data_IF_369315143711
#
_entry.id   IF_369315143711
#
_cell.length_a   1.000
_cell.length_b   1.000
_cell.length_c   1.000
_cell.angle_alpha   90.00
_cell.angle_beta   90.00
_cell.angle_gamma   90.00
#
_symmetry.space_group_name_H-M   'P 1'
#
loop_
_entity.id
_entity.type
_entity.pdbx_description
1 polymer ?
#
# COMPACT_ATOMS: atom_id res chain seq x y z
N UNK A 1 23.98 46.26 45.01
CA UNK A 1 24.22 44.85 45.04
C UNK A 1 23.30 44.23 43.94
N UNK A 2 23.77 44.02 42.82
CA UNK A 2 22.52 43.36 41.73
C UNK A 2 22.07 42.19 42.01
N UNK A 3 20.47 41.91 42.32
CA UNK A 3 20.31 40.46 42.65
C UNK A 3 20.21 39.35 41.38
N UNK A 4 21.55 38.37 41.53
CA UNK A 4 21.27 37.37 40.51
C UNK A 4 20.35 36.84 40.24
N UNK A 5 19.39 36.72 41.07
CA UNK A 5 17.87 35.39 40.30
C UNK A 5 17.46 36.97 39.71
N UNK A 6 17.05 38.02 39.75
CA UNK A 6 16.83 39.42 38.82
C UNK A 6 17.37 39.09 37.35
N UNK A 7 18.58 38.39 37.37
CA UNK A 7 19.28 38.83 36.10
C UNK A 7 18.94 37.17 35.08
N UNK A 8 18.59 36.25 35.90
CA UNK A 8 17.97 35.06 34.82
C UNK A 8 16.67 34.78 35.51
N UNK A 9 15.56 35.84 34.42
CA UNK A 9 14.22 35.19 34.06
C UNK A 9 14.04 33.66 34.39
N UNK A 10 13.03 33.02 35.33
CA UNK A 10 12.74 31.73 35.16
C UNK A 10 12.48 31.66 33.66
N UNK A 11 13.52 30.64 32.86
CA UNK A 11 13.02 30.28 31.85
C UNK A 11 12.46 29.35 32.03
N UNK A 12 11.49 30.22 31.40
CA UNK A 12 9.89 29.49 31.78
C UNK A 12 10.05 28.13 30.86
N UNK A 13 9.96 26.79 31.22
CA UNK A 13 10.44 25.98 30.61
C UNK A 13 9.67 25.53 29.64
N UNK A 14 10.21 25.48 28.60
CA UNK A 14 9.41 25.26 27.14
C UNK A 14 9.18 23.71 26.96
N UNK A 15 9.61 23.10 28.36
CA UNK A 15 8.85 21.52 28.31
C UNK A 15 7.42 21.86 28.61
N UNK A 16 6.67 21.32 27.36
CA UNK A 16 5.81 20.81 27.82
C UNK A 16 4.57 21.40 26.36
N UNK A 17 4.91 21.29 25.29
CA UNK A 17 4.59 21.53 23.90
C UNK A 17 4.97 20.39 23.12
N UNK A 18 4.71 19.07 23.53
CA UNK A 18 4.80 18.24 22.91
C UNK A 18 3.35 17.82 21.81
N UNK A 19 4.17 19.07 20.57
CA UNK A 19 3.06 18.33 19.62
C UNK A 19 2.51 17.00 18.65
N UNK A 20 1.97 16.41 19.35
CA UNK A 20 1.48 14.94 18.60
C UNK A 20 1.14 15.54 17.53
N UNK A 21 1.61 15.48 16.42
CA UNK A 21 1.60 15.25 14.85
C UNK A 21 0.16 13.73 14.61
N UNK A 22 -0.76 13.94 14.36
CA UNK A 22 -1.64 13.06 14.19
C UNK A 22 -0.49 11.68 13.41
N UNK A 23 -0.82 10.59 13.35
CA UNK A 23 -0.20 9.89 12.69
C UNK A 23 -0.52 9.57 11.23
N UNK A 24 -0.11 9.43 9.93
CA UNK A 24 -0.85 10.18 8.63
C UNK A 24 -1.44 8.68 8.68
N UNK A 25 -2.66 9.32 8.17
CA UNK A 25 -3.69 8.89 8.27
C UNK A 25 -3.64 7.14 6.76
N UNK A 26 -4.08 6.14 6.82
CA UNK A 26 -4.47 4.95 6.58
C UNK A 26 -5.00 5.41 4.84
N UNK A 27 -3.93 5.24 3.86
CA UNK A 27 -4.40 5.69 2.25
C UNK A 27 -5.87 5.05 2.17
N UNK A 28 -6.91 5.73 1.58
CA UNK A 28 -7.96 5.50 1.31
C UNK A 28 -8.05 4.26 0.18
N UNK A 29 -8.75 3.32 0.31
CA UNK A 29 -8.82 2.22 -0.71
C UNK A 29 -8.80 2.56 -1.81
N UNK A 30 -10.05 3.13 -2.18
CA UNK A 30 -10.81 3.11 -3.11
C UNK A 30 -9.86 4.63 -4.54
N UNK A 31 -9.44 5.82 -3.69
CA UNK A 31 -8.05 6.50 -3.81
C UNK A 31 -6.94 5.43 -4.43
N UNK A 32 -6.58 4.02 -3.41
CA UNK A 32 -4.77 4.04 -3.83
C UNK A 32 -5.36 2.85 -4.94
N UNK A 33 -6.67 2.21 -5.27
CA UNK A 33 -6.95 1.50 -6.32
C UNK A 33 -7.05 1.96 -7.76
N UNK A 34 -7.20 3.64 -7.74
CA UNK A 34 -7.42 4.39 -8.98
C UNK A 34 -6.11 4.50 -9.14
N UNK A 35 -5.20 5.11 -8.05
CA UNK A 35 -3.66 5.16 -8.56
C UNK A 35 -2.81 4.43 -8.50
N UNK A 36 -3.24 3.06 -8.41
CA UNK A 36 -2.64 1.95 -8.72
C UNK A 36 -2.94 1.44 -10.41
N UNK A 37 -4.42 1.83 -11.19
CA UNK A 37 -5.00 1.92 -12.57
C UNK A 37 -3.86 2.75 -13.02
N UNK A 38 -4.23 3.81 -12.57
CA UNK A 38 -3.10 4.60 -13.62
C UNK A 38 -2.14 5.01 -13.41
N UNK A 39 -1.12 4.46 -12.62
CA UNK A 39 -0.03 3.90 -12.46
C UNK A 39 0.43 3.26 -13.43
N UNK A 40 -0.17 2.18 -14.10
CA UNK A 40 -0.26 0.84 -14.61
C UNK A 40 0.98 -0.10 -13.68
N UNK A 41 0.54 -0.13 -12.49
CA UNK A 41 0.55 -1.67 -11.90
C UNK A 41 -0.46 -2.71 -11.86
N UNK A 42 -0.04 -3.96 -12.00
CA UNK A 42 -0.42 -4.89 -12.62
C UNK A 42 -0.80 -5.60 -11.07
N UNK A 43 -1.82 -6.27 -10.71
CA UNK A 43 -2.17 -7.36 -10.02
C UNK A 43 -2.42 -8.83 -9.88
N UNK A 44 -1.27 -9.40 -9.74
CA UNK A 44 -1.46 -10.89 -10.68
C UNK A 44 -1.94 -11.87 -9.06
N UNK A 45 -2.94 -12.64 -9.22
CA UNK A 45 -2.87 -13.35 -8.03
C UNK A 45 -4.04 -14.70 -8.28
N UNK A 46 -4.69 -15.59 -7.55
CA UNK A 46 -5.52 -16.49 -7.82
C UNK A 46 -6.90 -16.48 -7.09
N UNK A 47 -7.93 -16.52 -7.71
CA UNK A 47 -9.41 -16.74 -6.43
C UNK A 47 -9.42 -17.74 -5.39
N UNK A 48 -8.60 -18.77 -5.64
CA UNK A 48 -8.18 -19.80 -4.61
C UNK A 48 -7.09 -19.47 -3.72
N UNK A 49 -6.11 -18.38 -3.88
CA UNK A 49 -5.47 -18.36 -3.20
C UNK A 49 -5.92 -17.54 -2.09
N UNK A 50 -5.62 -17.99 -0.79
CA UNK A 50 -5.68 -17.32 0.87
C UNK A 50 -5.14 -16.11 0.74
N UNK A 51 -3.77 -16.19 0.50
CA UNK A 51 -3.21 -14.54 0.57
C UNK A 51 -3.52 -13.50 -0.29
N UNK A 52 -4.25 -14.24 -1.66
CA UNK A 52 -5.01 -12.88 -2.50
C UNK A 52 -6.23 -12.89 -1.78
N UNK A 53 -7.15 -13.20 -1.17
CA UNK A 53 -8.11 -12.79 -0.17
C UNK A 53 -8.12 -12.16 0.67
N UNK A 54 -6.82 -11.90 1.44
CA UNK A 54 -6.79 -11.03 2.05
C UNK A 54 -5.83 -10.15 1.72
N UNK A 55 -5.29 -9.66 0.15
CA UNK A 55 -4.89 -8.49 0.08
C UNK A 55 -6.24 -8.02 -0.51
N UNK A 56 -7.21 -9.03 -0.86
CA UNK A 56 -8.51 -7.93 -1.79
C UNK A 56 -9.21 -7.24 -0.47
N UNK A 57 -9.18 -8.18 0.83
CA UNK A 57 -9.80 -7.57 2.29
C UNK A 57 -9.38 -6.15 2.53
N UNK A 58 -7.62 -5.53 2.10
CA UNK A 58 -7.39 -4.26 2.88
C UNK A 58 -8.14 -3.31 1.64
N UNK A 59 -8.84 -4.12 0.69
CA UNK A 59 -9.09 -2.67 -0.06
C UNK A 59 -10.85 -2.54 -0.17
N UNK A 60 -11.74 -3.80 0.82
CA UNK A 60 -12.85 -3.81 0.96
C UNK A 60 -13.63 -3.69 0.19
N UNK A 61 -14.65 -2.69 -0.79
CA UNK A 61 -15.60 -2.36 -1.36
C UNK A 61 -14.38 -2.41 -2.64
N UNK A 62 -13.63 -1.96 -2.45
CA UNK A 62 -12.50 -1.00 -3.77
C UNK A 62 -11.86 -2.21 -4.31
N UNK A 63 -11.88 -3.54 -3.82
CA UNK A 63 -10.77 -4.79 -4.49
C UNK A 63 -11.97 -4.80 -6.28
N UNK A 64 -13.01 -4.37 -6.32
CA UNK A 64 -13.52 -3.93 -7.83
C UNK A 64 -12.61 -3.60 -8.91
N UNK A 65 -12.08 -2.53 -8.12
CA UNK A 65 -11.52 -1.53 -8.81
C UNK A 65 -9.87 -2.00 -9.07
N UNK A 66 -9.66 -2.77 -8.14
CA UNK A 66 -7.46 -3.66 -8.28
C UNK A 66 -7.23 -3.73 -9.70
N UNK A 67 -6.30 -3.29 -10.58
CA UNK A 67 -5.82 -3.77 -11.82
C UNK A 67 -5.49 -5.17 -11.69
N UNK A 68 -6.70 -6.08 -11.30
CA UNK A 68 -6.27 -7.41 -10.78
C UNK A 68 -6.49 -8.54 -12.19
N UNK A 69 -5.32 -9.42 -12.44
CA UNK A 69 -5.38 -10.18 -13.63
C UNK A 69 -5.18 -11.95 -12.46
N UNK A 70 -6.77 -12.42 -13.71
CA UNK A 70 -6.62 -13.87 -13.05
C UNK A 70 -5.79 -15.21 -13.30
N UNK A 71 -5.06 -15.67 -12.72
CA UNK A 71 -4.29 -16.64 -12.70
C UNK A 71 -4.53 -18.40 -13.22
N UNK A 72 -5.67 -18.58 -12.77
CA UNK A 72 -6.05 -19.62 -12.08
C UNK A 72 -7.04 -20.19 -12.90
N UNK A 73 -8.18 -18.74 -13.61
CA UNK A 73 -9.17 -19.71 -14.26
C UNK A 73 -8.91 -19.48 -16.02
N UNK A 74 -7.83 -20.77 -16.20
CA UNK A 74 -7.58 -21.13 -17.43
C UNK A 74 -8.71 -21.23 -18.88
N UNK A 75 -10.19 -21.56 -18.15
CA UNK A 75 -10.88 -21.73 -19.07
C UNK A 75 -11.94 -20.67 -19.23
N UNK A 76 -12.00 -19.90 -18.32
CA UNK A 76 -13.00 -18.63 -18.45
C UNK A 76 -12.46 -17.58 -18.71
N UNK A 77 -11.03 -17.35 -18.04
CA UNK A 77 -10.34 -16.30 -18.62
C UNK A 77 -8.79 -16.96 -18.83
N UNK A 78 -8.54 -17.25 -20.38
CA UNK A 78 -7.74 -18.05 -21.09
C UNK A 78 -6.35 -16.90 -21.13
N UNK A 79 -7.38 -15.60 -21.70
CA UNK A 79 -6.42 -13.99 -21.84
C UNK A 79 -6.07 -14.00 -20.99
N UNK A 80 -6.63 -13.90 -19.37
CA UNK A 80 -5.57 -13.61 -18.17
C UNK A 80 -4.46 -14.58 -17.89
N UNK A 81 -4.72 -15.60 -17.97
CA UNK A 81 -4.10 -16.86 -17.66
C UNK A 81 -2.88 -16.66 -18.13
N UNK A 82 -2.87 -16.73 -19.61
CA UNK A 82 -1.86 -16.70 -20.33
C UNK A 82 -0.79 -15.58 -20.18
N UNK A 83 -1.06 -14.41 -19.55
CA UNK A 83 -0.78 -13.11 -19.28
C UNK A 83 0.15 -14.02 -18.06
N UNK A 84 -0.63 -13.83 -16.55
CA UNK A 84 0.27 -14.90 -16.06
C UNK A 84 2.01 -15.53 -15.99
N UNK A 85 1.13 -16.69 -17.47
CA UNK A 85 2.44 -16.86 -17.99
C UNK A 85 3.50 -16.54 -18.66
N UNK A 86 3.28 -15.42 -19.04
CA UNK A 86 4.14 -14.35 -19.92
C UNK A 86 4.92 -13.59 -19.07
N UNK A 87 4.42 -13.60 -17.72
CA UNK A 87 4.36 -12.66 -16.96
C UNK A 87 5.67 -13.42 -15.67
N UNK A 88 5.68 -14.56 -15.98
CA UNK A 88 6.56 -15.56 -15.40
C UNK A 88 6.12 -15.50 -13.63
N UNK A 89 4.66 -15.44 -13.53
CA UNK A 89 4.23 -15.42 -12.45
C UNK A 89 4.38 -16.87 -12.08
N UNK A 90 5.10 -16.91 -10.72
CA UNK A 90 5.29 -18.31 -9.12
C UNK A 90 4.83 -18.20 -8.24
N UNK A 91 4.52 -17.00 -7.74
CA UNK A 91 3.71 -16.99 -6.62
C UNK A 91 2.46 -16.11 -6.06
N UNK A 92 1.39 -15.61 -5.54
CA UNK A 92 0.33 -15.19 -5.52
C UNK A 92 0.55 -14.44 -4.09
N UNK A 93 0.17 -13.42 -4.06
CA UNK A 93 0.00 -12.50 -5.34
C UNK A 93 1.14 -11.78 -5.53
N UNK A 94 1.37 -11.41 -6.83
CA UNK A 94 2.41 -11.02 -7.06
C UNK A 94 2.06 -9.43 -7.90
N UNK A 95 2.31 -8.24 -7.81
CA UNK A 95 2.09 -6.95 -7.77
C UNK A 95 3.36 -6.27 -8.69
N UNK A 96 3.44 -5.96 -10.11
CA UNK A 96 4.31 -5.93 -11.01
C UNK A 96 4.25 -4.19 -11.59
N UNK A 97 5.08 -3.19 -11.35
CA UNK A 97 5.85 -2.34 -11.80
C UNK A 97 5.59 -1.75 -13.20
N UNK A 98 5.16 -0.79 -13.83
CA UNK A 98 5.71 -0.87 -15.26
C UNK A 98 6.97 -0.79 -15.28
N UNK A 99 7.99 0.05 -14.29
CA UNK A 99 9.41 -0.60 -14.22
C UNK A 99 9.66 -2.02 -14.11
N UNK A 100 9.00 -2.76 -13.81
CA UNK A 100 9.29 -4.36 -14.19
C UNK A 100 9.65 -4.48 -12.65
N UNK A 101 9.43 -3.68 -11.57
CA UNK A 101 10.05 -4.60 -9.90
C UNK A 101 8.34 -5.27 -9.68
N UNK A 102 8.94 -5.74 -8.70
CA UNK A 102 7.78 -6.71 -7.69
C UNK A 102 7.69 -6.79 -6.96
N UNK A 103 6.43 -6.69 -6.13
CA UNK A 103 6.49 -7.12 -4.75
C UNK A 103 5.81 -8.52 -4.76
N UNK A 104 5.85 -9.67 -3.88
CA UNK A 104 5.37 -11.15 -3.93
C UNK A 104 4.98 -10.81 -2.14
N UNK A 105 3.67 -11.51 -2.65
CA UNK A 105 3.00 -11.43 -1.31
C UNK A 105 2.16 -10.22 -0.59
N UNK A 106 1.33 -10.35 0.61
CA UNK A 106 0.33 -9.55 1.03
C UNK A 106 1.21 -8.03 0.91
N UNK A 107 0.75 -6.95 0.40
CA UNK A 107 0.93 -5.71 0.72
C UNK A 107 0.31 -4.68 1.31
N UNK A 108 0.76 -4.38 2.68
CA UNK A 108 -0.16 -3.17 3.41
C UNK A 108 -0.76 -1.59 2.13
N UNK A 109 -1.68 -1.25 2.41
CA UNK A 109 -2.07 0.19 1.60
C UNK A 109 -1.07 1.14 1.76
N UNK A 110 -0.32 1.30 2.70
CA UNK A 110 0.71 1.86 3.01
C UNK A 110 2.20 1.31 2.11
N UNK A 111 2.09 0.30 2.04
CA UNK A 111 3.63 -0.12 1.01
C UNK A 111 3.23 -0.34 -0.23
N UNK A 112 1.96 -0.35 -1.00
CA UNK A 112 1.52 0.05 -2.43
C UNK A 112 1.67 1.34 -2.32
N UNK A 113 0.90 2.24 -1.42
CA UNK A 113 0.79 3.77 -1.76
C UNK A 113 2.41 4.40 -1.90
N UNK A 114 3.55 3.97 -0.94
CA UNK A 114 4.96 4.30 -1.11
C UNK A 114 5.57 3.77 -2.18
N UNK A 115 5.07 2.56 -2.56
CA UNK A 115 6.13 1.79 -3.92
C UNK A 115 5.09 2.45 -5.12
N UNK A 116 4.78 2.92 -5.19
CA UNK A 116 3.79 3.80 -6.59
C UNK A 116 3.86 5.39 -6.09
#
# INVERSE_FOLDING_TARGET
MVDLKKLFPAVASLAGIVISLPAPAAPNPAELADHLNTSGVLYYGSWRCPACNAQAKLFGDAKSKLPYVECAKTRELPIQAAACKTAEIDAYPTWIHPNGERRVGVQTLKQLEVWT
#
